data_IF_579978381631
#
_entry.id   IF_579978381631
#
_cell.length_a   1.000
_cell.length_b   1.000
_cell.length_c   1.000
_cell.angle_alpha   90.00
_cell.angle_beta   90.00
_cell.angle_gamma   90.00
#
_symmetry.space_group_name_H-M   'P 1'
#
loop_
_entity.id
_entity.type
_entity.pdbx_description
1 polymer ?
#
# COMPACT_ATOMS: atom_id res chain seq x y z
N UNK A 1 3.32 -9.51 1.12
CA UNK A 1 2.57 -7.66 1.63
C UNK A 1 3.76 -8.04 3.11
N UNK A 2 4.50 -7.33 4.03
CA UNK A 2 4.82 -7.65 5.50
C UNK A 2 3.60 -6.60 5.96
N UNK A 3 2.42 -7.32 6.21
CA UNK A 3 1.12 -6.41 6.55
C UNK A 3 1.26 -5.69 7.73
N UNK A 4 2.27 -5.86 8.70
CA UNK A 4 2.50 -5.40 9.69
C UNK A 4 2.65 -3.83 9.82
N UNK A 5 3.64 -3.28 8.67
CA UNK A 5 4.11 -2.30 7.89
C UNK A 5 2.94 -1.44 7.72
N UNK A 6 2.10 -1.65 6.85
CA UNK A 6 1.16 -1.06 5.92
C UNK A 6 0.35 -0.96 7.31
N UNK A 7 0.04 -1.90 8.36
CA UNK A 7 -1.06 -1.44 9.14
C UNK A 7 -0.61 -0.16 9.89
N UNK A 8 0.52 -0.27 10.52
CA UNK A 8 1.36 1.14 10.87
C UNK A 8 1.38 2.20 10.65
N UNK A 9 1.33 2.55 9.17
CA UNK A 9 0.94 3.31 8.37
C UNK A 9 -0.49 4.14 8.60
N UNK A 10 -1.50 3.05 8.06
CA UNK A 10 -2.83 3.18 8.34
C UNK A 10 -3.18 4.03 9.44
N UNK A 11 -2.62 3.31 10.55
CA UNK A 11 -3.11 3.73 12.13
C UNK A 11 -2.40 4.66 12.03
N UNK A 12 -1.27 5.10 12.11
CA UNK A 12 -0.77 6.99 12.14
C UNK A 12 -1.56 7.66 11.75
N UNK A 13 -2.01 7.54 10.28
CA UNK A 13 -2.63 8.21 9.55
C UNK A 13 -4.51 8.33 9.70
N UNK A 14 -4.56 7.47 10.94
CA UNK A 14 -6.31 7.19 11.56
C UNK A 14 -6.19 8.20 12.16
N UNK A 15 -5.15 8.15 13.32
CA UNK A 15 -4.87 8.88 14.46
C UNK A 15 -4.54 10.24 13.92
N UNK A 16 -4.22 10.99 12.95
CA UNK A 16 -3.74 12.04 12.40
C UNK A 16 -5.38 12.70 12.11
N UNK A 17 -6.02 11.92 11.13
CA UNK A 17 -7.09 12.16 10.96
C UNK A 17 -8.19 12.65 12.31
N UNK A 18 -8.32 12.03 13.24
CA UNK A 18 -9.20 12.39 14.27
C UNK A 18 -8.51 13.28 15.28
N UNK A 19 -7.39 13.55 15.30
CA UNK A 19 -6.84 15.11 15.84
C UNK A 19 -7.27 16.62 14.97
N UNK A 20 -7.50 16.06 13.86
CA UNK A 20 -7.67 17.25 12.79
C UNK A 20 -9.32 17.87 13.67
N UNK A 21 -8.58 19.22 14.11
CA UNK A 21 -10.00 20.10 14.04
C UNK A 21 -10.49 20.85 12.99
N UNK A 22 -11.88 21.25 13.18
CA UNK A 22 -12.45 22.39 12.19
C UNK A 22 -12.98 21.20 10.72
N UNK A 23 -12.25 19.80 10.58
CA UNK A 23 -12.76 19.47 9.22
C UNK A 23 -13.88 18.82 9.26
N UNK A 24 -15.00 18.70 10.16
CA UNK A 24 -16.62 18.06 10.33
C UNK A 24 -17.54 19.22 9.30
N UNK A 25 -16.92 20.29 9.20
CA UNK A 25 -17.74 21.10 7.81
C UNK A 25 -17.33 20.34 6.28
N UNK A 26 -16.59 20.17 6.21
CA UNK A 26 -16.09 19.27 4.76
C UNK A 26 -16.15 17.77 4.66
N UNK A 27 -16.25 17.40 5.74
CA UNK A 27 -16.41 15.53 5.89
C UNK A 27 -18.08 15.05 5.77
N UNK A 28 -17.75 14.23 4.13
CA UNK A 28 -19.29 13.34 4.21
C UNK A 28 -19.62 12.92 5.20
N UNK A 29 -19.13 11.75 5.75
CA UNK A 29 -19.30 11.33 7.33
C UNK A 29 -17.81 10.98 7.85
N UNK A 30 -17.41 11.16 8.94
CA UNK A 30 -16.07 10.48 9.61
C UNK A 30 -15.54 8.86 9.68
N UNK A 31 -17.07 7.98 9.47
CA UNK A 31 -16.52 6.85 9.71
C UNK A 31 -17.03 6.23 8.08
N UNK A 32 -16.97 6.74 7.00
CA UNK A 32 -16.74 6.70 5.71
C UNK A 32 -15.47 7.31 5.47
N UNK A 33 -14.80 8.31 6.61
CA UNK A 33 -13.28 9.09 5.94
C UNK A 33 -12.36 7.57 5.98
N UNK A 34 -12.57 7.52 7.34
CA UNK A 34 -11.53 6.22 8.34
C UNK A 34 -11.62 5.28 7.48
N UNK A 35 -12.79 4.62 7.06
CA UNK A 35 -12.67 3.06 6.11
C UNK A 35 -11.76 3.75 4.32
N UNK A 36 -12.47 4.97 4.04
CA UNK A 36 -11.56 5.26 2.95
C UNK A 36 -10.47 5.50 2.93
N UNK A 37 -9.62 6.26 3.68
CA UNK A 37 -8.36 6.10 4.69
C UNK A 37 -7.90 4.76 4.40
N UNK A 38 -8.42 3.90 5.12
CA UNK A 38 -7.67 2.09 5.52
C UNK A 38 -7.48 2.02 3.77
N UNK A 39 -8.61 1.76 3.33
CA UNK A 39 -8.95 0.97 1.90
C UNK A 39 -7.42 1.77 1.16
N UNK A 40 -7.51 3.00 1.16
CA UNK A 40 -6.97 3.60 -0.06
C UNK A 40 -5.36 3.73 0.28
N UNK A 41 -4.74 3.85 1.95
CA UNK A 41 -3.44 3.45 2.49
C UNK A 41 -3.02 2.27 1.99
N UNK A 42 -3.79 1.27 2.68
CA UNK A 42 -3.48 -0.09 2.64
C UNK A 42 -3.34 -0.47 1.02
N UNK A 43 -3.68 0.53 0.26
CA UNK A 43 -3.97 -0.09 -1.85
C UNK A 43 -2.65 1.22 -1.89
N UNK A 44 -1.90 2.00 -1.26
CA UNK A 44 -0.80 2.67 -1.87
C UNK A 44 0.06 2.11 -1.16
N UNK A 45 -0.05 1.84 0.27
CA UNK A 45 1.45 0.41 0.81
C UNK A 45 1.47 -0.69 0.28
N UNK A 46 0.39 -1.04 -0.27
CA UNK A 46 0.64 -2.57 -1.66
C UNK A 46 1.39 -2.09 -2.80
N UNK A 47 1.07 -1.19 -3.00
CA UNK A 47 1.48 -0.32 -4.52
C UNK A 47 3.16 -0.05 -4.61
N UNK A 48 3.47 0.45 -3.48
CA UNK A 48 5.06 0.59 -3.10
C UNK A 48 5.74 -0.46 -2.61
N UNK A 49 5.64 -1.40 -2.16
CA UNK A 49 5.59 -2.77 -1.75
C UNK A 49 5.60 -3.41 -2.79
N UNK A 50 4.88 -3.51 -4.13
CA UNK A 50 5.62 -4.24 -4.91
C UNK A 50 6.34 -3.71 -6.21
N UNK A 51 6.21 -2.27 -6.21
CA UNK A 51 7.07 -1.90 -6.90
C UNK A 51 8.84 -2.07 -6.52
N UNK A 52 8.93 -1.78 -4.84
CA UNK A 52 9.50 -2.50 -4.47
C UNK A 52 10.59 -3.89 -5.29
N UNK A 53 9.25 -4.99 -4.91
CA UNK A 53 9.89 -6.18 -5.61
C UNK A 53 9.91 -6.12 -6.94
N UNK A 54 9.52 -5.77 -7.68
CA UNK A 54 9.74 -5.21 -9.32
C UNK A 54 11.15 -4.90 -9.70
N UNK A 55 11.17 -3.89 -8.75
CA UNK A 55 12.50 -3.08 -9.47
C UNK A 55 13.94 -3.88 -8.24
N UNK A 56 13.67 -4.54 -7.48
CA UNK A 56 14.58 -5.43 -6.91
C UNK A 56 14.27 -6.59 -6.74
N UNK A 57 14.06 -7.39 -8.41
CA UNK A 57 13.70 -8.40 -8.18
C UNK A 57 15.15 -9.42 -8.79
N UNK A 58 16.16 -8.71 -9.41
CA UNK A 58 17.60 -9.26 -9.60
C UNK A 58 18.45 -9.73 -8.52
N UNK A 59 18.74 -8.09 -7.64
CA UNK A 59 19.17 -8.85 -6.18
C UNK A 59 18.13 -9.21 -5.21
N UNK A 60 17.18 -9.45 -5.19
CA UNK A 60 15.47 -10.46 -4.28
C UNK A 60 16.30 -11.26 -4.07
N UNK A 61 16.91 -12.09 -5.64
CA UNK A 61 16.64 -13.11 -6.30
C UNK A 61 18.36 -13.91 -5.46
N UNK A 62 19.09 -13.31 -5.58
CA UNK A 62 20.43 -13.25 -4.71
C UNK A 62 20.71 -13.28 -2.78
N UNK A 63 19.51 -13.36 -2.69
CA UNK A 63 19.18 -12.86 -1.04
C UNK A 63 18.72 -13.97 -0.13
N UNK A 64 19.27 -14.57 0.57
CA UNK A 64 18.28 -15.70 1.40
C UNK A 64 17.29 -15.45 1.60
N UNK A 65 16.93 -13.76 2.48
CA UNK A 65 15.96 -13.60 3.07
C UNK A 65 14.77 -12.83 2.46
N UNK A 66 14.86 -12.88 1.06
CA UNK A 66 13.94 -12.17 -0.37
C UNK A 66 14.15 -12.72 -1.51
N UNK A 67 14.59 -14.15 -1.24
CA UNK A 67 14.38 -14.62 -3.34
C UNK A 67 13.15 -15.25 -2.92
N UNK A 68 12.57 -15.72 -1.51
CA UNK A 68 11.37 -15.99 -1.54
C UNK A 68 10.10 -15.18 -2.25
N UNK A 69 10.54 -13.97 -2.21
CA UNK A 69 9.46 -13.04 -2.68
C UNK A 69 9.10 -13.31 -4.23
N UNK A 70 7.34 -12.99 -4.17
CA UNK A 70 6.87 -13.27 -5.73
C UNK A 70 6.73 -13.36 -6.87
N UNK A 71 7.88 -11.75 -7.17
CA UNK A 71 8.72 -12.04 -8.60
C UNK A 71 9.95 -12.56 -8.99
N UNK A 72 10.77 -12.22 -7.46
CA UNK A 72 12.26 -12.90 -7.72
C UNK A 72 12.66 -14.12 -7.26
N UNK A 73 11.11 -14.92 -6.83
CA UNK A 73 11.06 -16.46 -7.45
C UNK A 73 10.30 -16.75 -8.20
N UNK A 74 10.13 -16.02 -9.36
CA UNK A 74 9.36 -16.18 -10.50
C UNK A 74 7.80 -17.22 -10.52
N UNK A 75 7.22 -16.60 -9.35
CA UNK A 75 5.88 -17.09 -9.33
C UNK A 75 4.99 -15.58 -9.96
N UNK A 76 5.34 -15.42 -10.03
CA UNK A 76 4.50 -13.82 -10.55
C UNK A 76 5.84 -13.18 -11.44
N UNK A 77 4.91 -12.93 -12.96
CA UNK A 77 6.04 -11.90 -13.54
C UNK A 77 5.82 -10.77 -13.26
N UNK A 78 7.40 -9.99 -14.15
CA UNK A 78 7.37 -8.79 -13.90
C UNK A 78 6.33 -7.74 -14.47
N UNK A 79 5.73 -8.08 -15.57
CA UNK A 79 4.21 -7.35 -16.16
C UNK A 79 3.29 -7.33 -14.87
N UNK A 80 3.48 -8.81 -14.38
CA UNK A 80 1.90 -8.92 -13.30
C UNK A 80 2.43 -7.54 -12.32
N UNK A 81 3.46 -7.80 -11.84
CA UNK A 81 4.32 -6.95 -10.46
C UNK A 81 3.92 -5.42 -10.71
N UNK A 82 4.35 -5.08 -11.97
CA UNK A 82 3.88 -4.04 -12.64
C UNK A 82 2.58 -3.16 -12.53
N UNK A 83 1.94 -4.20 -13.25
CA UNK A 83 0.32 -4.01 -13.42
C UNK A 83 -0.57 -3.98 -12.12
N UNK A 84 -0.57 -4.69 -10.99
CA UNK A 84 -0.83 -5.02 -9.24
C UNK A 84 -0.25 -3.41 -8.77
N UNK A 85 1.03 -3.07 -9.03
CA UNK A 85 1.44 -2.01 -8.56
C UNK A 85 0.59 -0.85 -8.79
N UNK A 86 0.27 -0.31 -10.04
CA UNK A 86 -0.05 0.42 -10.92
C UNK A 86 -1.65 0.60 -10.75
N UNK A 87 -2.55 -0.39 -10.87
CA UNK A 87 -3.81 -0.73 -9.97
C UNK A 87 -4.15 -0.20 -8.66
N UNK A 88 -3.34 -0.96 -7.93
CA UNK A 88 -3.10 -0.43 -6.54
C UNK A 88 -3.01 0.67 -6.23
N UNK A 89 -1.83 1.41 -6.92
CA UNK A 89 -1.80 2.69 -6.50
C UNK A 89 -2.95 3.95 -7.19
N UNK A 90 -3.36 3.50 -8.58
CA UNK A 90 -4.35 4.61 -9.08
C UNK A 90 -5.74 3.94 -8.01
N UNK A 91 -5.80 3.03 -7.66
CA UNK A 91 -7.10 2.92 -7.05
C UNK A 91 -6.79 3.52 -5.86
N UNK A 92 -5.77 3.20 -4.75
CA UNK A 92 -5.28 4.13 -3.73
C UNK A 92 -5.88 5.94 -3.80
N UNK A 93 -4.72 5.81 -4.75
CA UNK A 93 -4.75 7.32 -4.97
C UNK A 93 -6.08 8.20 -5.15
N UNK A 94 -6.98 7.31 -6.02
CA UNK A 94 -8.62 8.18 -6.38
C UNK A 94 -8.97 8.15 -5.02
N UNK A 95 -8.84 7.22 -4.35
CA UNK A 95 -9.91 6.93 -3.16
C UNK A 95 -10.08 8.08 -1.84
N UNK A 96 -8.25 8.51 -1.83
CA UNK A 96 -7.79 9.54 -0.87
C UNK A 96 -8.01 10.79 -1.03
#
# INVERSE_FOLDING_TARGET
MKLSLSIMVVFSSVISFLLTQGSEQYVMNRWTMIFLLFVGGMLVTGSANAINQVVEKDTDAMMKRTASRPVASGRMSVAEGWAFAIITGAAGVFIL
#
